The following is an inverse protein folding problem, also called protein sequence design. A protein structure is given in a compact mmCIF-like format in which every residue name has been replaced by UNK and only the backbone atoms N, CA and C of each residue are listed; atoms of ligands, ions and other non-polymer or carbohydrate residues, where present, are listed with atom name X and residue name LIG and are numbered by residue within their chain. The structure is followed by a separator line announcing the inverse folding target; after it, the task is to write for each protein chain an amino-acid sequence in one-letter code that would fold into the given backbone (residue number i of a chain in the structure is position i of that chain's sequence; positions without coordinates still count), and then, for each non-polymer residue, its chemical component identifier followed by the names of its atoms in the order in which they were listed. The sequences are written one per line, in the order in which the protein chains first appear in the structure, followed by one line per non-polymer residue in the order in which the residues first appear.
data_IF_832080067177
#
_entry.id   IF_832080067177
#
_cell.length_a   1.000
_cell.length_b   1.000
_cell.length_c   1.000
_cell.angle_alpha   90.00
_cell.angle_beta   90.00
_cell.angle_gamma   90.00
#
_symmetry.space_group_name_H-M   'P 1'
#
loop_
_entity.id
_entity.type
_entity.pdbx_description
1 polymer ?
#
# COMPACT_ATOMS: atom_id res chain seq x y z
N UNK A 1 61.15 -7.17 -10.17
CA UNK A 1 59.94 -6.62 -8.80
C UNK A 1 59.46 -5.74 -9.62
N UNK A 2 57.86 -5.69 -9.14
CA UNK A 2 56.95 -6.53 -8.28
C UNK A 2 55.81 -5.87 -9.53
N UNK A 3 54.38 -6.79 -9.08
CA UNK A 3 53.05 -6.53 -10.14
C UNK A 3 52.18 -6.56 -9.31
N UNK A 4 51.72 -5.76 -9.09
CA UNK A 4 50.12 -5.53 -8.23
C UNK A 4 49.62 -4.90 -8.95
N UNK A 5 48.18 -5.08 -9.57
CA UNK A 5 47.01 -5.36 -9.30
C UNK A 5 46.12 -4.00 -9.27
N UNK A 6 45.01 -4.39 -9.51
CA UNK A 6 43.75 -3.26 -9.37
C UNK A 6 43.57 -2.61 -9.63
N UNK A 7 42.12 -1.99 -10.70
CA UNK A 7 40.83 -2.35 -10.21
C UNK A 7 40.03 -2.75 -11.59
N UNK A 8 39.15 -3.35 -11.61
CA UNK A 8 38.02 -3.73 -12.81
C UNK A 8 36.85 -2.76 -11.66
N UNK A 9 36.24 -1.51 -12.65
CA UNK A 9 35.47 -0.67 -11.93
C UNK A 9 34.13 -1.22 -13.01
N UNK A 10 33.54 -2.31 -12.14
CA UNK A 10 32.23 -2.81 -12.67
C UNK A 10 31.65 -1.99 -11.48
N UNK A 11 29.84 -1.86 -11.69
CA UNK A 11 29.07 -1.28 -10.44
C UNK A 11 28.70 -0.14 -10.27
N UNK A 12 27.55 0.49 -9.87
CA UNK A 12 26.86 -0.04 -10.14
C UNK A 12 25.51 0.75 -10.39
N UNK A 13 24.31 0.83 -10.68
CA UNK A 13 23.08 1.13 -11.15
C UNK A 13 22.90 2.32 -9.66
N UNK A 14 22.99 3.17 -9.82
CA UNK A 14 22.40 4.15 -8.48
C UNK A 14 20.77 4.48 -9.30
N UNK A 15 20.25 3.30 -8.64
CA UNK A 15 18.41 2.88 -8.26
C UNK A 15 18.46 3.85 -7.43
N UNK A 16 17.95 5.02 -7.45
CA UNK A 16 17.54 5.96 -6.33
C UNK A 16 16.60 5.34 -5.19
N UNK A 17 17.67 5.46 -4.13
CA UNK A 17 16.81 4.98 -2.99
C UNK A 17 15.94 6.11 -2.47
N UNK A 18 14.70 6.17 -2.98
CA UNK A 18 13.33 6.68 -3.02
C UNK A 18 13.16 5.76 -1.58
N UNK A 19 13.11 6.45 -0.27
CA UNK A 19 12.66 5.68 1.03
C UNK A 19 11.12 5.30 0.29
N UNK A 20 11.31 4.15 0.22
CA UNK A 20 9.93 3.27 0.20
C UNK A 20 8.86 3.85 1.32
N UNK A 21 8.13 4.97 1.10
CA UNK A 21 7.06 5.41 1.98
C UNK A 21 6.31 4.24 2.36
N UNK A 22 6.92 3.64 3.54
CA UNK A 22 5.75 2.63 4.43
C UNK A 22 4.53 3.08 4.12
N UNK A 23 4.12 1.99 3.04
CA UNK A 23 3.01 2.44 2.41
C UNK A 23 1.69 1.88 3.57
N UNK A 24 0.76 3.35 4.15
CA UNK A 24 0.36 2.67 5.38
C UNK A 24 -0.83 1.35 5.43
N UNK A 25 -1.35 0.96 4.36
CA UNK A 25 -1.66 -0.55 3.75
C UNK A 25 -0.80 -1.23 4.14
N UNK A 26 0.01 -1.42 3.95
CA UNK A 26 1.23 -2.97 4.34
C UNK A 26 1.12 -3.31 5.45
N UNK A 27 1.07 -2.52 6.35
CA UNK A 27 1.14 -2.32 8.03
C UNK A 27 -0.16 -3.31 8.31
N UNK A 28 -1.48 -3.48 7.28
CA UNK A 28 -2.85 -3.68 7.67
C UNK A 28 -2.34 -5.34 7.16
N UNK A 29 -3.04 -5.77 7.84
CA UNK A 29 -2.80 -7.54 7.93
C UNK A 29 -4.52 -7.81 7.21
N UNK A 30 -5.56 -6.76 7.55
CA UNK A 30 -7.04 -6.81 7.34
C UNK A 30 -6.93 -6.38 5.62
N UNK A 31 -5.87 -5.84 5.19
CA UNK A 31 -5.98 -5.18 3.60
C UNK A 31 -6.13 -6.70 2.63
N UNK A 32 -5.90 -7.65 2.56
CA UNK A 32 -6.15 -8.89 1.78
C UNK A 32 -7.73 -9.57 2.20
N UNK A 33 -8.24 -9.07 3.18
CA UNK A 33 -9.79 -8.88 3.14
C UNK A 33 -10.63 -8.22 2.22
N UNK A 34 -10.15 -7.68 1.64
CA UNK A 34 -11.01 -6.44 0.90
C UNK A 34 -10.76 -6.83 -0.46
N UNK A 35 -10.18 -8.10 -1.06
CA UNK A 35 -10.18 -8.85 -2.05
C UNK A 35 -10.43 -9.84 -2.64
N UNK A 36 -10.87 -10.69 -3.18
CA UNK A 36 -11.45 -11.65 -3.85
C UNK A 36 -10.15 -12.90 -3.86
N UNK A 37 -9.25 -12.15 -4.31
CA UNK A 37 -8.04 -13.26 -5.29
C UNK A 37 -6.84 -12.50 -4.31
N UNK A 38 -5.62 -13.94 -3.97
CA UNK A 38 -4.54 -13.38 -2.83
C UNK A 38 -3.62 -12.46 -3.86
N UNK A 39 -3.67 -12.49 -5.18
CA UNK A 39 -3.08 -10.43 -5.87
C UNK A 39 -3.51 -9.33 -5.76
N UNK A 40 -4.54 -9.47 -4.86
CA UNK A 40 -5.25 -7.95 -4.32
C UNK A 40 -5.38 -7.21 -5.80
N UNK A 41 -6.00 -7.68 -6.82
CA UNK A 41 -6.34 -7.14 -8.24
C UNK A 41 -7.21 -7.07 -8.41
N UNK A 42 -8.74 -7.63 -7.89
CA UNK A 42 -9.97 -7.75 -7.73
C UNK A 42 -10.62 -7.50 -6.28
N UNK A 43 -10.90 -6.25 -6.31
CA UNK A 43 -11.84 -5.87 -5.51
C UNK A 43 -13.05 -6.72 -4.91
N UNK A 44 -13.59 -7.44 -3.52
CA UNK A 44 -14.99 -7.34 -2.75
C UNK A 44 -15.73 -6.33 -3.42
N UNK A 45 -16.73 -7.05 -3.73
CA UNK A 45 -18.23 -5.87 -4.37
C UNK A 45 -18.63 -5.28 -3.19
N UNK A 46 -18.84 -4.19 -3.51
CA UNK A 46 -19.56 -2.94 -1.69
C UNK A 46 -20.11 -4.17 -0.97
N UNK A 47 -20.76 -4.61 -0.87
CA UNK A 47 -21.35 -5.57 0.39
C UNK A 47 -20.23 -5.91 1.09
N UNK A 48 -19.34 -6.95 0.28
CA UNK A 48 -18.15 -6.98 0.70
C UNK A 48 -17.25 -6.38 1.30
N UNK A 49 -16.81 -5.80 0.50
CA UNK A 49 -15.76 -4.60 1.19
C UNK A 49 -16.66 -3.68 2.49
N UNK A 50 -17.87 -3.51 2.57
CA UNK A 50 -18.26 -2.73 3.83
C UNK A 50 -18.49 -3.97 4.94
N UNK A 51 -18.18 -5.21 5.09
CA UNK A 51 -18.39 -6.16 5.56
C UNK A 51 -16.45 -6.45 6.56
N UNK A 52 -16.14 -6.53 5.14
CA UNK A 52 -14.62 -6.24 5.59
C UNK A 52 -14.03 -5.09 6.31
N UNK A 53 -14.74 -3.57 5.64
CA UNK A 53 -14.36 -2.44 6.70
C UNK A 53 -14.92 -2.48 8.33
N UNK A 54 -16.18 -3.06 8.44
CA UNK A 54 -16.52 -2.79 9.64
C UNK A 54 -15.69 -3.84 10.61
N UNK A 55 -15.49 -5.04 10.20
CA UNK A 55 -14.65 -5.83 10.80
C UNK A 55 -13.20 -5.22 11.73
N UNK A 56 -12.72 -4.39 10.73
CA UNK A 56 -12.02 -3.82 11.10
C UNK A 56 -11.97 -2.55 12.30
N UNK A 57 -10.77 -2.66 13.55
CA UNK A 57 -10.81 -1.99 14.59
C UNK A 57 -11.78 -0.04 13.84
N UNK A 58 -12.31 0.31 14.77
CA UNK A 58 -12.18 2.16 14.03
C UNK A 58 -11.12 2.65 14.31
N UNK A 59 -10.42 2.49 14.75
CA UNK A 59 -8.86 3.72 14.79
C UNK A 59 -8.51 2.94 13.15
N UNK A 60 -7.69 1.84 12.80
CA UNK A 60 -7.40 1.50 11.70
C UNK A 60 -8.15 2.00 10.17
N UNK A 61 -9.69 1.82 10.41
CA UNK A 61 -10.34 2.39 9.64
C UNK A 61 -10.16 3.87 9.31
N UNK A 62 -10.03 4.95 10.64
CA UNK A 62 -9.43 6.43 10.39
C UNK A 62 -8.82 6.33 9.94
N UNK A 63 -7.38 5.53 10.08
CA UNK A 63 -5.59 5.70 9.54
C UNK A 63 -5.85 5.40 8.15
N UNK A 64 -6.60 4.45 7.49
CA UNK A 64 -7.01 4.22 6.02
C UNK A 64 -8.08 5.09 5.54
N UNK A 65 -8.59 5.44 5.80
CA UNK A 65 -9.75 6.72 5.37
C UNK A 65 -8.49 7.88 5.53
N UNK A 66 -7.65 8.24 5.88
CA UNK A 66 -6.71 9.52 6.25
C UNK A 66 -5.61 9.30 5.07
N UNK A 67 -4.92 8.25 5.10
CA UNK A 67 -4.32 7.72 4.52
C UNK A 67 -4.48 7.95 2.92
N UNK A 68 -6.08 7.54 2.30
CA UNK A 68 -6.78 7.62 1.04
C UNK A 68 -7.03 9.55 0.81
N UNK A 69 -6.81 9.72 2.15
CA UNK A 69 -7.12 11.75 1.74
C UNK A 69 -5.59 12.00 0.42
N UNK A 70 -4.22 11.07 0.91
CA UNK A 70 -3.08 11.56 0.23
C UNK A 70 -3.28 11.78 -1.09
N UNK A 71 -2.81 12.25 -1.74
CA UNK A 71 -2.79 12.32 -3.24
C UNK A 71 -2.01 11.05 -4.09
N UNK A 72 -0.75 11.16 -3.30
CA UNK A 72 -0.10 9.66 -3.95
C UNK A 72 -0.59 8.19 -3.66
N UNK A 73 -0.81 7.77 -2.36
CA UNK A 73 -1.74 6.88 -2.14
C UNK A 73 -3.17 6.54 -2.81
N UNK A 74 -4.16 7.67 -3.11
CA UNK A 74 -5.61 7.36 -3.54
C UNK A 74 -5.05 7.15 -5.39
N UNK A 75 -3.72 7.84 -5.78
CA UNK A 75 -3.13 7.33 -7.21
C UNK A 75 -3.48 5.83 -7.10
N UNK A 76 -2.50 5.48 -6.52
CA UNK A 76 -1.91 4.19 -6.66
C UNK A 76 -3.19 2.80 -6.20
N UNK A 77 -4.19 3.35 -5.37
CA UNK A 77 -5.32 2.53 -4.75
C UNK A 77 -6.63 2.99 -4.99
N UNK A 78 -6.57 3.60 -5.71
CA UNK A 78 -7.70 4.48 -6.43
C UNK A 78 -9.06 4.06 -6.22
N UNK A 79 -9.44 2.63 -6.40
CA UNK A 79 -10.52 1.86 -6.21
C UNK A 79 -11.08 1.45 -4.72
N UNK A 80 -9.71 0.92 -3.85
CA UNK A 80 -9.97 1.17 -2.69
C UNK A 80 -10.02 1.78 -1.95
N UNK A 81 -10.16 3.25 -2.18
CA UNK A 81 -9.89 4.82 -1.25
C UNK A 81 -11.05 5.23 -2.07
N UNK A 82 -11.30 5.42 -3.29
CA UNK A 82 -13.19 5.52 -3.43
C UNK A 82 -14.51 4.73 -2.45
N UNK A 83 -14.13 3.51 -2.33
CA UNK A 83 -15.03 2.75 -1.21
C UNK A 83 -14.18 2.68 0.40
N UNK A 84 -12.98 3.20 0.48
CA UNK A 84 -12.87 3.54 1.67
C UNK A 84 -13.13 4.81 2.42
N UNK A 85 -13.21 6.02 1.65
CA UNK A 85 -13.80 7.44 1.56
C UNK A 85 -15.54 7.23 1.82
N UNK A 86 -15.89 6.51 0.92
CA UNK A 86 -17.65 6.32 0.98
C UNK A 86 -17.53 5.88 2.28
N UNK A 87 -17.56 4.75 2.65
CA UNK A 87 -17.75 4.37 3.83
C UNK A 87 -16.82 5.26 5.47
N UNK A 88 -15.96 5.80 5.05
CA UNK A 88 -15.29 6.66 6.41
C UNK A 88 -15.63 7.86 6.88
N UNK A 89 -16.63 8.16 5.84
CA UNK A 89 -17.40 9.33 5.80
C UNK A 89 -18.83 9.02 7.18
N UNK A 90 -19.12 8.00 7.47
CA UNK A 90 -20.31 7.38 8.12
C UNK A 90 -19.74 7.06 9.60
N UNK A 91 -19.68 7.90 10.44
CA UNK A 91 -18.71 8.22 11.86
C UNK A 91 -20.12 8.23 12.44
#
# INVERSE_FOLDING_TARGET
MKRQFACVAALAIGLGASPASADPFSDLAALPTFYTDATMKTMKPMTGFKKAWFAMPKHDRVKMTKACNDPVMSGHHAQFCANALALGGDN
#
